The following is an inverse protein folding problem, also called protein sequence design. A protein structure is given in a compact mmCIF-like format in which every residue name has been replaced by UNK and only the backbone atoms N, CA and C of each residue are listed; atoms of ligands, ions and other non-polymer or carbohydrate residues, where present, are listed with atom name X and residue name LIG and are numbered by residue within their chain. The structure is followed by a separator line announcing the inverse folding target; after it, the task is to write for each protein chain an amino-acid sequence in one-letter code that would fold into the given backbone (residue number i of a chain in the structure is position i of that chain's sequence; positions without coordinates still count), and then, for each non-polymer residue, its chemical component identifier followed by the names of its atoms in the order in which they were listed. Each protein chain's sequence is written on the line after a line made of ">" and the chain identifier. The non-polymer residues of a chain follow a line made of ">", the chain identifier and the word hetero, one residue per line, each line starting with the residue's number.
data_IF_372335470596
#
_entry.id   IF_372335470596
#
_cell.length_a   1.000
_cell.length_b   1.000
_cell.length_c   1.000
_cell.angle_alpha   90.00
_cell.angle_beta   90.00
_cell.angle_gamma   90.00
#
_symmetry.space_group_name_H-M   'P 1'
#
loop_
_entity.id
_entity.type
_entity.pdbx_description
1 polymer ?
#
# COMPACT_ATOMS: atom_id res chain seq x y z
N UNK A 1 37.76 20.13 -4.37
CA UNK A 1 37.36 18.52 -5.03
C UNK A 1 35.96 18.49 -5.07
N UNK A 2 35.20 19.01 -6.54
CA UNK A 2 34.13 19.08 -6.93
C UNK A 2 34.01 17.28 -7.28
N UNK A 3 32.85 16.58 -6.78
CA UNK A 3 32.62 15.58 -6.42
C UNK A 3 31.29 15.41 -7.86
N UNK A 4 31.70 14.36 -8.91
CA UNK A 4 31.10 14.21 -9.84
C UNK A 4 29.96 13.31 -9.50
N UNK A 5 28.48 13.88 -9.11
CA UNK A 5 27.59 12.94 -8.41
C UNK A 5 27.33 12.06 -10.03
N UNK A 6 27.98 11.53 -10.29
CA UNK A 6 27.59 10.30 -11.49
C UNK A 6 26.22 9.58 -10.88
N UNK A 7 24.84 9.93 -12.51
CA UNK A 7 24.14 9.00 -11.95
C UNK A 7 24.06 7.68 -11.45
N UNK A 8 23.42 6.94 -10.66
CA UNK A 8 24.36 5.67 -9.97
C UNK A 8 22.83 4.63 -11.15
N UNK A 9 23.25 4.14 -12.09
CA UNK A 9 22.60 3.16 -12.77
C UNK A 9 23.30 1.77 -12.11
N UNK A 10 22.12 1.14 -12.26
CA UNK A 10 22.26 -0.22 -11.30
C UNK A 10 21.21 -1.19 -12.10
N UNK A 11 21.87 -2.57 -12.09
CA UNK A 11 20.94 -3.18 -12.88
C UNK A 11 19.63 -3.95 -12.28
N UNK A 12 18.69 -4.22 -12.63
CA UNK A 12 17.76 -5.04 -11.87
C UNK A 12 17.38 -6.42 -12.70
N UNK A 13 16.81 -7.39 -11.87
CA UNK A 13 16.84 -8.55 -12.51
C UNK A 13 15.26 -8.73 -13.25
N UNK A 14 15.63 -8.86 -14.71
CA UNK A 14 13.85 -9.30 -15.24
C UNK A 14 13.79 -10.54 -14.92
N UNK A 15 14.49 -11.19 -14.50
CA UNK A 15 13.78 -13.06 -14.50
C UNK A 15 13.23 -12.84 -13.15
N UNK A 16 13.06 -11.99 -12.34
CA UNK A 16 12.30 -11.90 -11.04
C UNK A 16 10.84 -11.32 -11.77
N UNK A 17 10.36 -10.58 -13.00
CA UNK A 17 9.43 -10.30 -13.34
C UNK A 17 8.32 -11.76 -13.36
N UNK A 18 7.06 -11.80 -13.42
CA UNK A 18 6.19 -11.98 -13.61
C UNK A 18 6.11 -13.43 -12.75
N UNK A 19 6.99 -13.52 -11.83
CA UNK A 19 7.01 -14.72 -10.84
C UNK A 19 6.03 -14.38 -9.75
N UNK A 20 5.30 -15.40 -9.82
CA UNK A 20 4.41 -15.30 -8.26
C UNK A 20 5.54 -15.62 -6.83
N UNK A 21 5.21 -14.99 -5.93
CA UNK A 21 5.19 -15.74 -4.12
C UNK A 21 4.83 -16.49 -4.12
N UNK A 22 5.43 -17.43 -2.76
CA UNK A 22 4.14 -18.77 -1.86
C UNK A 22 3.22 -18.10 -2.12
N UNK A 23 2.47 -18.88 -2.04
CA UNK A 23 1.05 -18.56 -1.10
C UNK A 23 0.97 -17.69 0.45
N UNK A 24 0.35 -17.05 0.54
CA UNK A 24 -0.09 -16.51 2.02
C UNK A 24 -1.43 -16.55 2.74
N UNK A 25 -1.63 -17.34 3.78
CA UNK A 25 -2.71 -16.90 4.37
C UNK A 25 -3.40 -16.18 5.43
N UNK A 26 -4.54 -16.03 5.59
CA UNK A 26 -4.59 -14.76 6.63
C UNK A 26 -6.08 -15.39 7.01
N UNK A 27 -6.38 -15.72 8.57
CA UNK A 27 -7.67 -15.35 8.59
C UNK A 27 -8.36 -13.90 9.37
N UNK A 28 -9.19 -13.80 8.82
CA UNK A 28 -10.20 -12.68 9.46
C UNK A 28 -10.89 -12.89 10.24
N UNK A 29 -10.85 -12.09 11.27
CA UNK A 29 -12.16 -12.11 12.62
C UNK A 29 -11.74 -10.79 13.04
N UNK A 30 -13.55 -10.52 13.87
CA UNK A 30 -14.40 -9.59 14.04
C UNK A 30 -13.28 -8.58 15.07
N UNK A 31 -12.44 -9.31 15.44
CA UNK A 31 -11.82 -8.35 16.27
C UNK A 31 -10.49 -7.92 15.83
N UNK A 32 -10.17 -8.73 14.76
CA UNK A 32 -8.91 -7.75 13.72
C UNK A 32 -9.13 -6.86 13.23
N UNK A 33 -10.79 -7.08 12.57
CA UNK A 33 -11.21 -5.81 11.64
C UNK A 33 -11.78 -4.82 12.75
N UNK A 34 -12.06 -4.63 13.79
CA UNK A 34 -12.37 -3.92 14.95
C UNK A 34 -11.07 -3.25 15.84
N UNK A 35 -9.69 -3.77 15.99
CA UNK A 35 -8.45 -3.26 16.30
C UNK A 35 -7.81 -2.74 15.04
N UNK A 36 -7.98 -2.94 14.12
CA UNK A 36 -7.52 -2.06 12.58
C UNK A 36 -8.55 -0.83 12.65
N UNK A 37 -10.09 -0.94 12.63
CA UNK A 37 -10.45 0.33 12.95
C UNK A 37 -10.42 1.44 13.92
N UNK A 38 -9.92 0.85 14.96
CA UNK A 38 -9.79 1.93 16.05
C UNK A 38 -8.11 2.07 15.73
N UNK A 39 -7.18 1.07 15.27
CA UNK A 39 -5.67 1.80 14.92
C UNK A 39 -5.59 2.95 13.72
N UNK A 40 -6.89 2.77 13.13
CA UNK A 40 -6.69 4.29 11.89
C UNK A 40 -7.89 5.22 12.09
N UNK A 41 -8.42 5.43 13.97
CA UNK A 41 -9.26 6.30 14.31
C UNK A 41 -10.60 6.55 12.90
N UNK A 42 -11.26 5.25 12.73
CA UNK A 42 -12.36 4.83 12.04
C UNK A 42 -13.70 4.85 12.59
N UNK A 43 -14.39 5.95 12.08
CA UNK A 43 -15.27 6.57 12.92
C UNK A 43 -16.65 5.82 12.34
N UNK A 44 -16.25 4.53 11.53
CA UNK A 44 -17.38 3.60 11.06
C UNK A 44 -18.23 2.70 12.16
N UNK A 45 -19.26 2.92 12.12
CA UNK A 45 -19.66 1.88 13.24
C UNK A 45 -19.65 0.17 12.77
N UNK A 46 -19.81 0.16 11.72
CA UNK A 46 -19.86 -1.39 10.69
C UNK A 46 -17.95 -1.63 11.23
N UNK A 47 -17.20 -0.43 10.65
CA UNK A 47 -16.08 -0.97 11.30
C UNK A 47 -15.07 -1.78 12.53
N UNK A 48 -15.90 -0.59 13.55
CA UNK A 48 -15.20 -0.04 14.82
C UNK A 48 -16.24 -1.87 15.56
N UNK A 49 -17.54 -2.41 14.69
CA UNK A 49 -17.58 -3.78 15.19
C UNK A 49 -17.28 -4.71 14.79
N UNK A 50 -16.08 -4.74 14.40
CA UNK A 50 -16.05 -6.35 13.15
C UNK A 50 -17.07 -6.52 12.76
N UNK A 51 -18.09 -5.94 11.90
CA UNK A 51 -18.60 -6.59 10.91
C UNK A 51 -18.52 -6.38 9.23
N UNK A 52 -17.74 -5.71 9.36
CA UNK A 52 -17.14 -5.62 7.56
C UNK A 52 -15.66 -4.76 8.01
N UNK A 53 -14.60 -5.49 7.04
CA UNK A 53 -13.49 -4.09 7.19
C UNK A 53 -13.40 -2.61 6.53
N UNK A 54 -12.13 -2.04 7.02
CA UNK A 54 -12.30 -1.05 5.98
C UNK A 54 -11.51 -1.16 4.83
N UNK A 55 -11.70 -0.59 3.81
CA UNK A 55 -11.29 -0.81 2.38
C UNK A 55 -9.61 -0.94 2.73
N UNK A 56 -9.09 -0.28 3.02
CA UNK A 56 -7.63 -0.25 3.85
C UNK A 56 -6.69 -1.57 4.35
N UNK A 57 -7.95 -2.04 5.08
CA UNK A 57 -8.00 -3.20 5.60
C UNK A 57 -7.16 -4.10 4.94
N UNK A 58 -7.48 -4.33 3.61
CA UNK A 58 -6.66 -5.34 2.40
C UNK A 58 -5.86 -5.60 2.40
N UNK A 59 -5.14 -4.56 3.13
CA UNK A 59 -2.76 -4.50 2.89
C UNK A 59 -2.58 -5.59 4.19
N UNK A 60 -3.66 -5.97 5.11
CA UNK A 60 -3.16 -6.66 6.31
C UNK A 60 -2.73 -8.01 6.22
N UNK A 61 -3.92 -8.61 5.06
CA UNK A 61 -3.60 -9.85 4.55
C UNK A 61 -2.36 -10.34 3.25
N UNK A 62 -1.37 -9.47 2.91
CA UNK A 62 -0.88 -9.47 1.85
C UNK A 62 0.85 -8.92 2.17
N UNK A 63 1.01 -7.67 3.59
CA UNK A 63 2.06 -7.52 3.70
C UNK A 63 3.00 -7.99 3.83
N UNK A 64 3.34 -9.25 4.23
CA UNK A 64 4.37 -10.34 3.83
C UNK A 64 4.65 -10.51 2.55
N UNK A 65 3.43 -10.95 1.55
CA UNK A 65 3.75 -11.38 0.20
C UNK A 65 4.06 -10.17 -0.94
N UNK A 66 4.06 -8.68 -0.20
CA UNK A 66 4.45 -8.05 -1.21
C UNK A 66 6.11 -7.78 -0.98
N UNK A 67 6.90 -8.13 -0.48
CA UNK A 67 8.39 -8.13 0.05
C UNK A 67 9.13 -8.92 -1.10
N UNK A 68 9.05 -9.86 -0.95
CA UNK A 68 9.81 -10.96 -1.84
C UNK A 68 9.52 -10.65 -3.49
N UNK A 69 8.43 -10.20 -3.96
CA UNK A 69 8.59 -9.47 -5.81
C UNK A 69 9.47 -8.23 -5.59
N UNK A 70 9.95 -7.41 -4.71
CA UNK A 70 10.80 -6.00 -4.79
C UNK A 70 12.01 -7.20 -4.71
N UNK A 71 12.86 -7.72 -3.64
CA UNK A 71 13.77 -8.79 -3.81
C UNK A 71 14.12 -9.33 -4.70
N UNK A 72 12.97 -10.46 -6.05
CA UNK A 72 13.27 -10.67 -6.85
C UNK A 72 13.97 -10.30 -7.80
N UNK A 73 13.53 -8.82 -8.00
CA UNK A 73 13.88 -7.86 -8.94
C UNK A 73 14.83 -6.82 -8.80
N UNK A 74 14.92 -6.26 -7.67
CA UNK A 74 15.77 -5.05 -7.28
C UNK A 74 17.13 -5.29 -5.95
N UNK A 75 18.43 -5.46 -6.27
CA UNK A 75 19.39 -5.54 -5.00
C UNK A 75 19.21 -5.24 -4.01
N UNK A 76 19.16 -6.09 -2.95
CA UNK A 76 19.06 -6.10 -2.10
C UNK A 76 20.18 -4.28 -0.78
N UNK A 77 21.24 -4.12 -1.87
CA UNK A 77 22.21 -2.68 -1.23
C UNK A 77 21.55 -1.26 -1.67
N UNK A 78 20.49 -1.28 -2.44
CA UNK A 78 19.59 -0.13 -2.53
C UNK A 78 18.47 0.11 -1.68
N UNK A 79 18.38 -1.28 -1.09
CA UNK A 79 16.90 -1.15 -0.34
C UNK A 79 16.57 0.45 0.92
N UNK A 80 17.89 0.46 1.47
CA UNK A 80 17.04 1.92 2.33
C UNK A 80 16.90 3.09 1.53
N UNK A 81 17.02 3.07 0.13
CA UNK A 81 16.36 4.21 -0.59
C UNK A 81 15.33 4.17 -1.74
N UNK A 82 14.76 2.94 -1.04
CA UNK A 82 12.87 2.68 -1.53
C UNK A 82 11.91 3.35 -0.77
N UNK A 83 11.20 3.84 -0.82
CA UNK A 83 9.61 4.13 -0.77
C UNK A 83 8.36 4.09 -0.99
N UNK A 84 7.02 3.27 -0.26
CA UNK A 84 6.27 2.93 -1.28
C UNK A 84 5.11 4.47 -1.67
N UNK A 85 5.84 4.32 -3.37
CA UNK A 85 5.69 5.68 -3.81
C UNK A 85 3.70 5.57 -4.00
N UNK A 86 2.93 4.82 -4.69
CA UNK A 86 1.78 4.92 -5.10
C UNK A 86 1.10 3.13 -4.22
N UNK A 87 -0.56 3.37 -3.81
CA UNK A 87 -1.83 2.04 -3.41
C UNK A 87 -2.35 2.67 -4.48
N UNK A 88 -3.00 0.87 -5.07
CA UNK A 88 -4.11 0.98 -5.89
C UNK A 88 -5.22 0.01 -5.23
N UNK A 89 -6.07 -0.42 -4.80
CA UNK A 89 -6.72 -1.49 -4.26
C UNK A 89 -7.81 -1.07 -5.91
N UNK A 90 -8.13 -2.69 -6.12
CA UNK A 90 -9.43 -2.93 -6.69
C UNK A 90 -10.56 -3.55 -6.10
N UNK A 91 -11.15 -3.37 -5.52
CA UNK A 91 -12.39 -4.24 -4.90
C UNK A 91 -13.04 -5.76 -5.50
N UNK A 92 -13.12 -6.01 -5.47
CA UNK A 92 -14.12 -7.47 -6.23
C UNK A 92 -15.27 -7.66 -5.04
N UNK A 93 -15.20 -7.76 -3.47
CA UNK A 93 -16.48 -7.51 -2.81
C UNK A 93 -15.43 -7.01 -1.51
N UNK A 94 -15.83 -7.19 -0.42
CA UNK A 94 -15.56 -6.44 0.93
C UNK A 94 -14.92 -7.65 1.26
N UNK A 95 -14.47 -7.32 2.27
CA UNK A 95 -13.48 -8.59 3.56
C UNK A 95 -14.74 -8.36 4.88
N UNK A 96 -15.31 -9.72 5.03
CA UNK A 96 -15.89 -9.97 6.53
C UNK A 96 -15.10 -11.19 7.41
N UNK A 97 -15.80 -10.88 8.62
CA UNK A 97 -15.19 -11.80 9.09
C UNK A 97 -15.61 -13.07 9.17
N UNK A 98 -14.63 -13.79 9.37
CA UNK A 98 -14.70 -15.33 9.22
C UNK A 98 -14.27 -15.80 7.78
N UNK A 99 -13.73 -14.57 6.81
CA UNK A 99 -12.76 -14.97 5.35
C UNK A 99 -11.64 -15.27 5.79
N UNK A 100 -11.38 -16.74 5.08
CA UNK A 100 -10.06 -17.24 4.77
C UNK A 100 -9.34 -16.73 3.42
N UNK A 101 -8.63 -15.76 3.70
CA UNK A 101 -7.96 -15.18 2.73
C UNK A 101 -6.50 -16.11 2.00
N UNK A 102 -6.31 -16.20 0.69
CA UNK A 102 -5.12 -16.22 0.20
C UNK A 102 -4.75 -15.39 -0.46
N UNK A 103 -3.25 -14.61 -0.12
CA UNK A 103 -2.86 -13.73 -1.05
C UNK A 103 -1.59 -14.35 -2.01
N UNK A 104 -0.80 -14.06 -3.03
CA UNK A 104 0.14 -14.03 -3.54
C UNK A 104 0.26 -12.23 -3.81
N UNK A 105 1.55 -12.41 -4.48
CA UNK A 105 2.23 -10.96 -5.26
C UNK A 105 3.11 -11.61 -6.52
N UNK A 106 3.59 -10.43 -7.12
CA UNK A 106 4.41 -10.68 -8.43
C UNK A 106 5.09 -8.96 -8.74
N UNK A 107 6.03 -9.05 -9.10
CA UNK A 107 6.59 -7.55 -10.12
C UNK A 107 6.36 -7.90 -11.17
N UNK A 108 5.44 -7.10 -11.79
CA UNK A 108 5.00 -6.89 -12.91
C UNK A 108 6.27 -6.11 -14.10
N UNK A 109 6.43 -5.64 -13.52
CA UNK A 109 7.53 -4.34 -14.08
C UNK A 109 8.28 -3.32 -13.75
N UNK A 110 9.43 -2.85 -14.34
CA UNK A 110 10.27 -1.52 -13.45
C UNK A 110 10.07 -0.39 -14.68
N UNK A 111 10.58 0.44 -14.17
CA UNK A 111 10.20 1.89 -14.90
C UNK A 111 11.99 2.95 -14.43
N UNK A 112 12.15 3.05 -15.02
CA UNK A 112 13.39 4.02 -15.08
C UNK A 112 12.95 5.19 -15.23
N UNK A 113 12.74 6.43 -14.26
CA UNK A 113 12.22 7.59 -14.49
C UNK A 113 13.78 8.78 -14.32
N UNK A 114 13.31 10.15 -14.14
CA UNK A 114 14.39 11.17 -14.23
C UNK A 114 14.85 11.23 -13.11
N UNK A 115 14.41 10.78 -11.95
CA UNK A 115 14.10 10.98 -10.37
C UNK A 115 14.25 9.68 -9.70
N UNK A 116 14.63 8.44 -10.29
CA UNK A 116 14.58 6.89 -10.12
C UNK A 116 14.10 5.97 -10.75
N UNK A 117 14.12 5.23 -10.08
CA UNK A 117 12.79 3.56 -10.89
C UNK A 117 12.00 3.34 -9.77
N UNK A 118 11.04 3.06 -10.50
CA UNK A 118 9.63 2.44 -9.94
C UNK A 118 10.04 1.02 -10.07
N UNK A 119 9.13 0.34 -9.01
CA UNK A 119 9.06 -1.38 -9.60
C UNK A 119 7.65 -1.35 -9.40
N UNK A 120 6.75 -1.79 -10.28
CA UNK A 120 5.38 -1.80 -10.36
C UNK A 120 5.23 -3.47 -9.84
N UNK A 121 4.01 -3.90 -8.49
CA UNK A 121 3.81 -4.93 -8.05
C UNK A 121 2.22 -5.26 -8.28
N UNK A 122 1.63 -6.34 -8.68
CA UNK A 122 0.65 -7.01 -8.75
C UNK A 122 0.26 -7.37 -7.35
N UNK A 123 -0.69 -7.82 -6.51
CA UNK A 123 -1.25 -8.88 -5.50
C UNK A 123 -2.61 -9.15 -5.82
N UNK A 124 -2.68 -10.23 -5.59
CA UNK A 124 -4.06 -10.89 -5.66
C UNK A 124 -4.60 -11.67 -4.33
N UNK A 125 -5.43 -11.06 -4.02
CA UNK A 125 -6.39 -11.96 -2.71
C UNK A 125 -7.27 -12.37 -2.81
N UNK A 126 -7.20 -13.48 -2.60
CA UNK A 126 -8.36 -14.47 -3.05
C UNK A 126 -9.27 -14.97 -1.88
N UNK A 127 -10.28 -15.87 -1.79
CA UNK A 127 -11.05 -16.20 -0.82
C UNK A 127 -11.01 -17.92 -0.64
N UNK A 128 -10.83 -18.80 0.08
CA UNK A 128 -11.10 -19.84 0.19
C UNK A 128 -11.77 -21.19 -0.34
N UNK A 129 -12.89 -20.12 -1.40
CA UNK A 129 -13.44 -21.08 -2.36
C UNK A 129 -12.15 -20.71 -3.77
N UNK A 130 -11.43 -19.30 -3.61
CA UNK A 130 -10.66 -18.93 -4.62
C UNK A 130 -11.24 -18.06 -5.82
N UNK A 131 -12.23 -17.63 -5.31
CA UNK A 131 -12.71 -16.40 -5.61
C UNK A 131 -11.89 -14.92 -5.37
N UNK A 132 -11.99 -14.06 -6.25
CA UNK A 132 -10.84 -12.75 -6.31
C UNK A 132 -12.04 -12.22 -5.45
N UNK A 133 -11.36 -11.53 -4.44
CA UNK A 133 -11.93 -10.45 -3.19
C UNK A 133 -11.00 -9.09 -3.54
N UNK A 134 -10.22 -8.63 -4.08
CA UNK A 134 -9.23 -7.85 -3.97
C UNK A 134 -7.87 -8.14 -5.31
N UNK A 135 -7.94 -7.03 -6.09
CA UNK A 135 -6.64 -6.69 -6.27
C UNK A 135 -5.74 -5.74 -6.08
N UNK A 136 -4.62 -5.49 -6.32
CA UNK A 136 -3.58 -4.44 -5.32
C UNK A 136 -2.76 -4.36 -6.52
N UNK A 137 -2.24 -2.87 -6.69
CA UNK A 137 -1.08 -2.48 -7.07
C UNK A 137 -0.23 -1.48 -6.30
N UNK A 138 0.91 -1.83 -6.08
CA UNK A 138 1.93 -1.20 -5.38
C UNK A 138 3.08 -0.69 -6.24
N UNK A 139 3.36 0.59 -5.82
CA UNK A 139 4.58 0.92 -6.62
C UNK A 139 5.96 1.35 -5.70
N UNK A 140 7.02 0.77 -5.45
CA UNK A 140 8.00 0.88 -4.79
C UNK A 140 8.94 1.60 -5.90
N UNK A 141 9.34 2.58 -4.53
CA UNK A 141 10.26 4.17 -6.00
C UNK A 141 11.36 3.85 -5.21
N UNK A 142 12.66 3.95 -6.31
CA UNK A 142 14.00 3.90 -5.50
C UNK A 142 14.52 5.42 -5.72
N UNK A 143 14.73 6.16 -4.50
CA UNK A 143 14.87 7.50 -5.08
C UNK A 143 16.30 7.46 -5.74
N UNK A 144 16.76 8.35 -6.49
CA UNK A 144 18.26 8.77 -7.21
C UNK A 144 18.68 7.10 -7.96
N UNK A 145 18.11 6.44 -7.73
CA UNK A 145 18.51 5.05 -8.32
C UNK A 145 17.76 4.20 -9.49
N UNK A 146 18.54 4.93 -11.14
CA UNK A 146 18.36 4.29 -12.20
C UNK A 146 19.11 2.63 -12.80
N UNK A 147 17.38 2.49 -13.24
CA UNK A 147 17.92 0.90 -13.86
C UNK A 147 18.29 1.66 -15.42
N UNK A 148 18.59 0.56 -16.37
CA UNK A 148 19.76 1.04 -17.20
C UNK A 148 18.93 0.28 -18.37
N UNK A 149 17.50 0.25 -18.19
CA UNK A 149 16.50 0.10 -19.08
C UNK A 149 15.17 0.25 -18.22
N UNK A 150 13.72 0.02 -18.79
CA UNK A 150 12.31 -0.46 -18.50
C UNK A 150 12.02 -1.91 -18.98
N UNK A 151 11.22 -2.34 -18.66
CA UNK A 151 10.68 -3.49 -18.42
C UNK A 151 9.52 -3.74 -18.23
N UNK A 152 8.67 -4.53 -18.60
CA UNK A 152 7.06 -4.88 -18.54
C UNK A 152 6.08 -3.79 -18.22
N UNK A 153 5.10 -4.51 -17.39
CA UNK A 153 3.88 -3.25 -16.94
C UNK A 153 4.21 -2.07 -16.27
N UNK A 154 3.15 -1.29 -16.37
CA UNK A 154 3.04 -0.63 -14.95
C UNK A 154 1.84 -0.90 -14.05
N UNK A 155 1.52 0.14 -13.04
CA UNK A 155 0.37 -0.36 -12.28
C UNK A 155 -0.53 0.77 -13.46
N UNK A 156 -2.01 0.68 -12.97
CA UNK A 156 -2.92 1.43 -13.75
C UNK A 156 -2.74 2.58 -13.54
N UNK A 157 -3.34 3.34 -13.74
CA UNK A 157 -2.95 5.18 -13.60
C UNK A 157 -4.26 5.32 -12.87
N UNK A 158 -3.71 6.85 -11.99
CA UNK A 158 -5.12 7.15 -11.11
C UNK A 158 -5.05 8.64 -11.07
N UNK A 159 -4.55 9.43 -11.91
CA UNK A 159 -4.11 10.67 -12.34
C UNK A 159 -5.38 11.52 -11.97
N UNK A 160 -4.79 12.80 -10.98
CA UNK A 160 -6.02 13.83 -10.62
C UNK A 160 -6.21 14.60 -11.36
N UNK A 161 -7.10 15.24 -11.96
CA UNK A 161 -7.37 16.36 -13.06
C UNK A 161 -7.26 17.63 -12.06
N UNK A 162 -5.93 18.39 -12.57
CA UNK A 162 -5.83 19.57 -11.51
C UNK A 162 -6.80 20.38 -11.64
N UNK A 163 -7.84 20.83 -12.73
CA UNK A 163 -8.80 21.46 -12.92
C UNK A 163 -10.02 21.66 -11.76
N UNK A 164 -9.45 20.43 -11.21
CA UNK A 164 -10.73 20.01 -9.91
C UNK A 164 -10.16 20.67 -8.45
N UNK A 165 -8.97 21.25 -8.57
CA UNK A 165 -8.57 22.50 -7.30
C UNK A 165 -9.21 23.84 -7.39
N UNK A 166 -10.03 24.11 -8.36
CA UNK A 166 -10.27 25.33 -8.95
C UNK A 166 -11.34 25.20 -8.90
N UNK A 167 -12.36 24.32 -8.06
CA UNK A 167 -13.98 23.90 -8.13
C UNK A 167 -13.97 23.77 -6.45
N UNK A 168 -15.36 23.50 -5.97
CA UNK A 168 -15.70 23.92 -4.57
C UNK A 168 -15.28 22.15 -4.54
N UNK A 169 -14.64 21.62 -3.19
CA UNK A 169 -15.38 20.10 -2.76
C UNK A 169 -16.29 20.16 -2.87
N UNK A 170 -16.79 18.63 -2.62
CA UNK A 170 -18.55 18.16 -2.08
C UNK A 170 -18.10 17.59 -1.07
N UNK A 171 -16.99 17.55 -0.31
CA UNK A 171 -16.32 17.60 0.93
C UNK A 171 -15.29 17.94 1.15
N UNK A 172 -14.90 18.59 3.08
CA UNK A 172 -13.68 18.25 3.68
C UNK A 172 -13.72 17.73 4.44
N UNK A 173 -13.03 17.15 4.79
CA UNK A 173 -13.33 16.25 6.64
C UNK A 173 -11.61 16.41 7.02
N UNK A 174 -11.79 17.12 8.55
CA UNK A 174 -10.84 17.13 8.99
C UNK A 174 -10.18 15.93 9.92
N UNK A 175 -9.02 15.23 9.85
CA UNK A 175 -8.35 14.27 10.61
C UNK A 175 -7.37 14.66 11.79
N UNK A 176 -7.24 14.17 12.74
CA UNK A 176 -6.05 14.23 13.58
C UNK A 176 -5.48 13.07 13.51
N UNK A 177 -3.91 12.91 13.44
CA UNK A 177 -2.72 12.16 13.67
C UNK A 177 -2.40 12.34 15.19
N UNK A 178 -3.17 10.73 15.84
CA UNK A 178 -2.78 11.26 17.11
C UNK A 178 -1.09 11.09 17.57
N UNK A 179 -0.81 11.68 18.78
CA UNK A 179 0.81 11.47 19.05
C UNK A 179 1.32 10.30 19.36
N UNK A 180 0.00 8.99 19.68
CA UNK A 180 0.42 7.52 19.96
C UNK A 180 0.11 6.73 18.02
N UNK A 181 -0.05 7.62 17.48
CA UNK A 181 -0.80 6.91 16.48
C UNK A 181 -0.20 5.57 16.09
N UNK A 182 1.37 5.67 15.40
CA UNK A 182 2.15 4.58 14.69
C UNK A 182 2.07 3.34 15.74
N UNK A 183 2.50 3.54 16.85
CA UNK A 183 2.34 2.66 17.68
C UNK A 183 1.26 1.74 18.07
N UNK A 184 -0.19 2.46 17.68
CA UNK A 184 -1.32 1.56 17.50
C UNK A 184 -1.26 1.01 16.20
N UNK A 185 -1.33 1.70 15.51
CA UNK A 185 -1.14 1.08 13.84
C UNK A 185 -0.23 0.18 13.49
N UNK A 186 1.05 0.15 13.81
CA UNK A 186 2.02 -0.99 13.24
C UNK A 186 1.33 -2.40 13.59
N UNK A 187 0.87 -2.42 15.23
CA UNK A 187 0.91 -3.90 15.39
C UNK A 187 -0.65 -4.63 14.77
N UNK A 188 -1.62 -3.68 14.21
CA UNK A 188 -2.95 -3.63 14.12
C UNK A 188 -2.83 -3.92 12.54
N UNK A 189 -1.62 -3.48 11.80
CA UNK A 189 -1.49 -3.62 10.47
C UNK A 189 -0.76 -4.85 9.91
N UNK A 190 0.33 -5.22 11.22
CA UNK A 190 1.41 -6.28 11.01
C UNK A 190 2.56 -5.45 9.95
N UNK A 191 2.96 -4.09 10.48
CA UNK A 191 3.65 -3.40 9.60
C UNK A 191 4.63 -2.88 10.48
N UNK A 192 6.16 -3.63 11.34
CA UNK A 192 6.90 -3.53 12.25
C UNK A 192 7.87 -2.48 11.89
N UNK A 193 8.04 -1.88 10.72
CA UNK A 193 9.15 -0.48 10.22
C UNK A 193 9.57 -0.13 11.25
N UNK A 194 10.73 -0.39 11.97
CA UNK A 194 11.22 0.69 13.09
C UNK A 194 11.40 2.22 12.47
N UNK A 195 11.23 3.07 11.37
CA UNK A 195 11.52 4.09 11.29
C UNK A 195 9.66 4.20 12.02
N UNK A 196 8.87 4.14 11.77
CA UNK A 196 7.66 4.70 12.57
C UNK A 196 7.57 4.16 14.00
N UNK A 197 8.38 3.87 14.78
CA UNK A 197 8.33 3.40 16.27
C UNK A 197 9.46 3.42 17.17
N UNK A 198 10.88 4.23 16.54
CA UNK A 198 11.75 4.40 17.15
C UNK A 198 12.70 5.37 16.58
N UNK A 199 12.40 6.33 17.20
CA UNK A 199 13.09 8.04 16.71
C UNK A 199 14.73 8.23 16.41
N UNK A 200 15.43 6.94 16.90
CA UNK A 200 16.83 7.25 16.46
C UNK A 200 16.64 6.17 15.45
N UNK A 201 16.15 5.85 14.79
CA UNK A 201 15.77 4.55 13.67
C UNK A 201 15.54 5.80 12.53
N UNK A 202 14.47 6.49 12.96
CA UNK A 202 14.13 7.46 12.13
C UNK A 202 15.16 8.43 11.64
N UNK A 203 16.15 9.03 12.51
CA UNK A 203 16.70 9.94 12.45
C UNK A 203 18.18 9.83 11.81
N UNK A 204 18.71 8.72 11.92
CA UNK A 204 19.63 7.56 11.23
C UNK A 204 19.52 7.61 9.90
N UNK A 205 18.46 7.20 9.55
CA UNK A 205 17.72 7.41 8.11
C UNK A 205 17.31 8.41 7.72
N UNK A 206 18.01 9.63 8.07
CA UNK A 206 17.70 11.08 7.64
C UNK A 206 16.54 11.50 7.71
N UNK A 207 15.70 11.04 8.19
CA UNK A 207 14.21 11.92 8.91
C UNK A 207 14.28 12.69 10.24
N UNK A 208 13.43 13.69 10.25
CA UNK A 208 13.23 14.46 11.15
C UNK A 208 12.71 14.00 12.35
N UNK A 209 12.08 12.56 12.43
CA UNK A 209 12.14 11.98 13.90
C UNK A 209 10.69 10.73 12.84
N UNK A 210 10.20 10.06 14.17
CA UNK A 210 8.61 8.83 13.42
C UNK A 210 8.25 9.93 12.46
N UNK A 211 7.80 9.08 11.42
CA UNK A 211 6.69 9.47 10.43
C UNK A 211 5.50 8.26 10.67
N UNK A 212 4.49 9.10 10.82
CA UNK A 212 3.39 7.85 10.66
C UNK A 212 3.41 7.19 9.29
N UNK A 213 2.78 5.64 9.08
CA UNK A 213 2.91 4.83 8.11
C UNK A 213 1.65 5.74 6.59
N UNK A 214 2.44 5.73 5.51
CA UNK A 214 1.52 5.75 4.70
C UNK A 214 0.00 5.51 4.65
N UNK A 215 0.08 4.10 4.87
CA UNK A 215 -1.10 3.45 4.63
C UNK A 215 -2.30 3.83 5.63
N UNK A 216 -1.92 4.06 7.28
CA UNK A 216 -2.34 4.44 8.23
C UNK A 216 -3.10 6.29 7.70
N UNK A 217 -2.52 7.08 7.11
CA UNK A 217 -2.67 7.86 6.26
C UNK A 217 -3.96 7.78 4.95
N UNK A 218 -3.85 6.59 4.46
CA UNK A 218 -4.83 6.44 3.32
C UNK A 218 -5.70 5.39 3.64
N UNK A 219 -6.19 4.89 5.24
CA UNK A 219 -6.88 4.49 5.98
C UNK A 219 -7.97 5.80 6.52
N UNK A 220 -7.11 6.88 6.78
CA UNK A 220 -7.84 8.21 7.34
C UNK A 220 -8.76 8.35 6.13
N UNK A 221 -7.81 8.66 5.16
CA UNK A 221 -8.64 9.40 3.25
C UNK A 221 -9.62 8.06 3.35
N UNK A 222 -9.60 6.82 3.24
CA UNK A 222 -10.93 6.17 2.85
C UNK A 222 -11.67 6.15 3.68
N UNK A 223 -12.18 6.07 5.35
CA UNK A 223 -13.16 6.47 5.86
C UNK A 223 -13.57 7.81 5.59
N UNK A 224 -12.94 9.04 5.24
CA UNK A 224 -13.14 9.92 5.26
C UNK A 224 -14.09 9.98 3.52
N UNK A 225 -13.85 9.82 3.00
CA UNK A 225 -14.45 9.54 1.87
C UNK A 225 -15.83 8.37 1.73
N UNK A 226 -15.21 7.54 2.54
CA UNK A 226 -16.49 6.84 3.04
C UNK A 226 -17.81 7.30 3.70
N UNK A 227 -17.66 8.33 4.71
CA UNK A 227 -18.36 8.66 5.42
C UNK A 227 -19.50 10.00 4.20
N UNK A 228 -18.70 10.52 3.91
CA UNK A 228 -19.30 11.94 3.33
C UNK A 228 -19.96 11.31 1.43
N UNK A 229 -19.48 10.37 0.91
CA UNK A 229 -19.99 10.33 -0.47
C UNK A 229 -20.55 8.42 -0.83
N UNK A 230 -19.91 7.82 0.01
CA UNK A 230 -20.56 6.36 0.04
C UNK A 230 -21.51 5.47 1.40
N UNK A 231 -21.92 7.08 2.36
CA UNK A 231 -22.65 6.69 3.40
C UNK A 231 -22.18 5.74 4.08
N UNK A 232 -20.81 5.25 4.66
CA UNK A 232 -20.37 4.76 4.99
C UNK A 232 -20.61 2.95 5.12
N UNK A 233 -20.68 2.93 3.38
CA UNK A 233 -20.63 1.27 2.98
C UNK A 233 -19.66 1.27 2.20
N UNK A 234 -18.82 0.13 3.02
CA UNK A 234 -17.38 -0.14 2.22
C UNK A 234 -17.67 -0.95 1.01
N UNK A 235 -18.75 -1.31 0.73
CA UNK A 235 -18.92 -2.26 -0.23
C UNK A 235 -19.60 -1.18 -1.55
N UNK A 236 -19.68 0.06 -1.91
CA UNK A 236 -20.02 1.33 -2.35
C UNK A 236 -18.74 1.63 -3.20
N UNK A 237 -17.80 1.40 -2.73
CA UNK A 237 -15.96 1.58 -2.99
C UNK A 237 -15.58 -0.01 -3.85
N UNK A 238 -14.72 0.63 -4.86
CA UNK A 238 -14.89 -0.71 -5.85
C UNK A 238 -13.20 -0.35 -6.78
N UNK A 239 -12.34 0.96 -6.13
CA UNK A 239 -11.32 1.32 -6.83
C UNK A 239 -10.71 2.52 -5.29
N UNK A 240 -9.63 1.97 -5.20
CA UNK A 240 -9.23 3.60 -4.11
C UNK A 240 -7.72 3.34 -4.04
N UNK A 241 -7.33 4.72 -4.53
CA UNK A 241 -5.81 4.60 -5.26
C UNK A 241 -5.03 6.24 -4.47
N UNK A 242 -4.19 6.44 -4.44
CA UNK A 242 -3.19 6.91 -3.66
C UNK A 242 -2.08 7.44 -4.13
N UNK A 243 -0.93 8.29 -4.69
CA UNK A 243 0.61 8.48 -4.78
C UNK A 243 0.70 9.63 -3.22
N UNK A 244 1.52 8.53 -2.59
CA UNK A 244 1.90 9.07 -0.99
C UNK A 244 2.97 10.40 -1.55
N UNK A 245 2.57 11.34 -1.62
CA UNK A 245 3.25 12.58 -1.88
C UNK A 245 4.16 13.24 -1.21
N UNK A 246 4.08 13.19 0.21
CA UNK A 246 4.82 14.31 1.53
C UNK A 246 4.78 13.46 2.67
N UNK A 247 5.78 13.47 3.57
CA UNK A 247 5.82 12.32 4.83
C UNK A 247 4.49 13.18 6.10
N UNK A 248 4.12 12.50 6.57
CA UNK A 248 3.15 13.00 7.61
C UNK A 248 3.34 12.56 8.98
N UNK A 249 3.46 13.25 9.87
CA UNK A 249 3.95 13.22 11.44
C UNK A 249 2.92 12.69 12.57
N UNK A 250 3.14 12.12 13.72
CA UNK A 250 2.19 12.01 14.79
C UNK A 250 2.01 13.48 15.09
N UNK A 251 0.85 13.67 15.71
CA UNK A 251 0.21 15.14 16.28
C UNK A 251 -0.44 15.85 14.38
N UNK A 252 0.07 15.72 13.27
CA UNK A 252 -0.70 16.68 12.38
C UNK A 252 -1.71 16.32 12.40
N UNK A 253 -2.46 17.56 12.09
CA UNK A 253 -3.64 18.11 11.06
C UNK A 253 -4.18 17.77 10.31
N UNK A 254 -5.03 16.96 9.66
CA UNK A 254 -4.67 16.39 7.97
C UNK A 254 -6.41 16.88 7.49
N UNK A 255 -6.39 17.64 6.10
CA UNK A 255 -7.91 17.83 5.45
C UNK A 255 -7.86 17.13 4.69
N UNK A 256 -8.48 15.95 4.32
CA UNK A 256 -8.66 15.11 3.01
C UNK A 256 -10.12 15.92 2.61
N UNK A 257 -10.24 16.37 1.07
CA UNK A 257 -10.96 17.35 0.28
C UNK A 257 -11.62 16.45 -0.59
N UNK A 258 -12.54 16.05 -1.36
CA UNK A 258 -13.52 15.11 -2.16
C UNK A 258 -14.02 16.08 -2.79
N UNK A 259 -13.75 16.15 -3.98
CA UNK A 259 -14.16 16.32 -5.52
C UNK A 259 -15.06 15.17 -6.46
N UNK A 260 -16.34 15.61 -7.26
CA UNK A 260 -17.32 14.56 -7.67
C UNK A 260 -16.38 14.90 -8.88
N UNK A 261 -15.78 14.06 -9.29
CA UNK A 261 -14.86 13.93 -11.13
C UNK A 261 -15.86 13.80 -12.65
N UNK A 262 -16.37 12.68 -12.24
CA UNK A 262 -17.69 12.08 -13.08
C UNK A 262 -18.66 11.54 -12.72
N UNK A 263 -19.63 11.08 -13.64
CA UNK A 263 -21.03 10.53 -13.68
C UNK A 263 -20.87 9.75 -14.58
N UNK A 264 -20.74 8.25 -14.97
CA UNK A 264 -21.28 7.49 -15.89
C UNK A 264 -22.13 6.39 -16.04
N UNK A 265 -23.16 5.92 -16.13
CA UNK A 265 -24.05 4.38 -16.33
C UNK A 265 -24.11 4.26 -14.92
N UNK A 266 -24.90 5.35 -14.07
CA UNK A 266 -25.15 5.34 -12.86
C UNK A 266 -24.02 4.79 -11.84
N UNK A 267 -22.86 5.13 -12.21
CA UNK A 267 -21.50 5.12 -11.07
C UNK A 267 -20.88 6.60 -11.16
N UNK A 268 -20.68 6.76 -9.97
CA UNK A 268 -20.31 8.26 -9.98
C UNK A 268 -18.51 8.04 -9.27
N UNK A 269 -17.56 8.73 -9.91
CA UNK A 269 -16.15 8.75 -9.95
C UNK A 269 -16.27 9.99 -9.35
N UNK A 270 -15.22 9.91 -7.97
CA UNK A 270 -14.75 10.66 -7.49
C UNK A 270 -13.02 11.08 -7.62
N UNK A 271 -12.73 12.21 -6.80
CA UNK A 271 -11.22 12.60 -7.04
C UNK A 271 -11.00 12.96 -5.08
N UNK A 272 -9.91 13.17 -5.06
CA UNK A 272 -9.74 13.07 -3.57
C UNK A 272 -7.99 13.72 -3.55
N UNK A 273 -8.20 14.37 -2.60
CA UNK A 273 -6.60 14.51 -1.89
C UNK A 273 -6.85 14.97 -0.74
N UNK A 274 -5.34 14.57 0.03
CA UNK A 274 -5.33 15.05 1.49
C UNK A 274 -4.17 15.77 1.77
N UNK A 275 -4.61 17.04 2.59
CA UNK A 275 -3.34 17.71 2.83
C UNK A 275 -3.14 18.03 4.33
N UNK A 276 -1.63 18.49 4.72
CA UNK A 276 -1.38 19.37 5.93
C UNK A 276 -1.24 20.27 5.56
N UNK A 277 -2.34 21.43 6.21
CA UNK A 277 -2.13 22.95 5.76
C UNK A 277 -1.71 23.10 4.40
N UNK A 278 -0.97 23.45 3.40
CA UNK A 278 -0.78 23.74 2.28
C UNK A 278 -0.23 22.85 1.60
N UNK A 279 0.55 21.65 2.62
CA UNK A 279 1.19 20.27 1.82
C UNK A 279 0.16 18.96 1.25
N UNK A 280 0.56 19.13 0.12
CA UNK A 280 -0.59 17.99 -0.21
C UNK A 280 0.38 16.29 0.09
N UNK A 281 -0.15 15.51 0.83
CA UNK A 281 0.35 14.53 1.83
C UNK A 281 0.10 13.15 0.63
N UNK A 282 -1.03 13.02 0.57
CA UNK A 282 -1.86 12.16 -0.51
C UNK A 282 -2.14 12.67 -1.74
N UNK A 283 -1.90 12.66 -2.98
CA UNK A 283 -1.96 12.89 -4.00
C UNK A 283 -2.70 11.94 -4.82
N UNK A 284 -3.46 12.09 -6.12
CA UNK A 284 -4.00 11.26 -7.23
C UNK A 284 -5.25 10.54 -6.61
N UNK A 285 -5.57 11.16 -5.58
CA UNK A 285 -6.45 10.28 -4.83
C UNK A 285 -8.53 9.64 -6.00
N UNK A 286 -8.06 8.38 -6.24
CA UNK A 286 -9.35 8.40 -7.11
C UNK A 286 -10.09 7.12 -6.22
N UNK A 287 -11.07 7.13 -6.03
CA UNK A 287 -12.14 6.44 -5.51
C UNK A 287 -12.94 6.34 -6.49
N UNK A 288 -13.40 5.01 -7.37
CA UNK A 288 -14.24 4.64 -8.11
C UNK A 288 -15.18 3.35 -7.39
N UNK A 289 -16.78 3.44 -8.09
CA UNK A 289 -17.50 2.16 -8.35
C UNK A 289 -16.83 1.23 -9.52
N UNK A 290 -17.61 -0.80 -9.42
CA UNK A 290 -16.40 -1.05 -10.09
C UNK A 290 -16.53 -0.80 -11.56
N UNK A 291 -15.57 -1.17 -12.77
CA UNK A 291 -15.99 -1.43 -13.96
C UNK A 291 -16.97 -2.90 -13.98
N UNK A 292 -17.92 -2.87 -14.86
CA UNK A 292 -19.14 -4.04 -14.96
C UNK A 292 -18.50 -5.12 -15.56
N UNK A 293 -17.68 -6.10 -14.98
CA UNK A 293 -17.33 -7.28 -15.41
C UNK A 293 -18.78 -8.26 -16.37
N UNK A 294 -18.46 -8.61 -17.50
CA UNK A 294 -19.67 -9.21 -18.29
C UNK A 294 -19.82 -10.84 -17.14
N UNK A 295 -20.84 -11.42 -17.17
CA UNK A 295 -21.18 -12.39 -16.36
C UNK A 295 -20.18 -13.39 -17.30
N UNK A 296 -19.17 -14.00 -16.46
CA UNK A 296 -18.74 -15.07 -17.04
C UNK A 296 -19.55 -16.49 -16.46
N UNK A 297 -20.41 -16.94 -18.02
CA UNK A 297 -21.17 -18.19 -17.61
C UNK A 297 -20.11 -19.32 -17.23
N UNK A 298 -20.75 -20.20 -16.19
CA UNK A 298 -20.09 -21.12 -15.92
C UNK A 298 -19.90 -22.17 -16.26
N UNK A 299 -19.30 -23.05 -16.78
CA UNK A 299 -19.32 -24.20 -17.99
C UNK A 299 -18.73 -25.83 -17.12
N UNK A 300 -18.97 -26.28 -16.35
CA UNK A 300 -18.72 -27.26 -15.09
C UNK A 300 -17.60 -28.17 -16.20
N UNK A 301 -16.45 -28.42 -15.83
CA UNK A 301 -15.70 -29.91 -16.51
C UNK A 301 -14.23 -29.70 -15.26
N UNK A 302 -14.82 -31.42 -14.44
CA UNK A 302 -13.31 -31.91 -13.90
C UNK A 302 -12.10 -31.48 -15.03
N UNK A 303 -10.89 -31.83 -13.94
CA UNK A 303 -10.24 -33.22 -13.30
C UNK A 303 -9.68 -32.70 -12.59
N UNK A 304 -8.91 -33.57 -11.19
CA UNK A 304 -8.57 -34.01 -10.69
C UNK A 304 -6.87 -34.11 -11.15
N UNK A 305 -5.50 -33.54 -10.70
CA UNK A 305 -4.16 -33.38 -10.74
C UNK A 305 -3.71 -33.54 -9.25
N UNK A 306 -3.83 -34.75 -8.73
CA UNK A 306 -2.88 -35.08 -7.68
C UNK A 306 -1.34 -35.27 -7.76
N UNK A 307 -0.51 -33.80 -6.95
CA UNK A 307 0.88 -34.25 -6.62
C UNK A 307 1.34 -33.57 -5.49
N UNK A 308 1.50 -34.34 -4.44
CA UNK A 308 2.18 -34.11 -3.28
C UNK A 308 3.77 -33.90 -3.44
N UNK A 309 4.03 -32.49 -3.14
CA UNK A 309 5.07 -32.49 -2.78
C UNK A 309 5.70 -31.99 -1.34
N UNK A 310 5.31 -32.49 -0.37
CA UNK A 310 6.20 -31.52 0.84
C UNK A 310 7.63 -32.21 0.88
N UNK A 311 7.96 -30.33 0.77
CA UNK A 311 9.28 -30.27 1.53
C UNK A 311 9.12 -29.13 3.15
N UNK A 312 8.91 -30.34 4.15
CA UNK A 312 9.18 -29.52 5.16
C UNK A 312 10.35 -28.77 5.24
N UNK A 313 10.45 -27.56 5.96
CA UNK A 313 11.53 -26.50 6.64
C UNK A 313 11.34 -25.61 6.91
N UNK A 314 11.81 -25.45 8.45
CA UNK A 314 11.13 -24.00 9.16
C UNK A 314 11.08 -23.17 8.63
N UNK A 315 10.28 -22.41 10.00
CA UNK A 315 9.91 -21.18 9.88
C UNK A 315 11.24 -20.40 9.74
N UNK A 316 11.91 -19.34 8.90
CA UNK A 316 13.18 -18.53 9.52
C UNK A 316 12.32 -17.05 10.41
N UNK A 317 12.54 -17.31 11.52
CA UNK A 317 12.60 -15.81 11.90
C UNK A 317 13.08 -14.49 11.43
N UNK A 318 11.49 -13.72 11.34
CA UNK A 318 11.82 -12.89 10.31
C UNK A 318 12.92 -11.25 10.83
N UNK A 319 13.99 -11.54 10.93
CA UNK A 319 14.96 -10.77 11.71
C UNK A 319 15.83 -9.93 10.29
N UNK A 320 14.92 -9.30 9.67
CA UNK A 320 15.18 -8.28 8.63
C UNK A 320 16.10 -6.67 9.44
N UNK A 321 15.03 -5.94 9.69
CA UNK A 321 14.99 -4.87 10.83
C UNK A 321 16.30 -5.23 11.35
N UNK A 322 17.27 -6.04 11.88
CA UNK A 322 18.29 -5.42 12.47
C UNK A 322 19.69 -5.96 11.69
N UNK A 323 19.43 -5.25 10.47
CA UNK A 323 20.64 -5.07 9.96
C UNK A 323 20.86 -3.58 9.27
N UNK A 324 20.29 -2.98 9.62
CA UNK A 324 20.47 -1.45 9.49
C UNK A 324 21.46 -0.98 10.95
N UNK A 325 21.91 -1.51 11.94
CA UNK A 325 22.75 -1.59 12.74
C UNK A 325 23.87 -1.67 12.11
N UNK A 326 24.58 -2.38 11.25
CA UNK A 326 25.71 -2.71 10.76
C UNK A 326 26.55 -1.94 9.56
N UNK A 327 25.86 -1.00 8.92
CA UNK A 327 26.53 -0.03 8.10
C UNK A 327 26.81 1.48 8.70
N UNK A 328 26.86 1.67 10.09
CA UNK A 328 27.17 3.06 10.71
C UNK A 328 28.52 2.59 11.72
N UNK A 329 29.90 1.91 10.93
CA UNK A 329 30.88 1.69 11.62
C UNK A 329 31.73 2.96 11.20
N UNK A 330 32.09 4.05 11.99
CA UNK A 330 32.96 5.10 11.46
C UNK A 330 34.65 4.44 11.53
N UNK A 331 35.23 4.64 10.18
CA UNK A 331 36.71 4.51 10.49
C UNK A 331 37.45 4.72 11.37
N UNK A 332 37.88 4.09 12.33
CA UNK A 332 39.30 5.02 13.40
C UNK A 332 39.93 5.61 12.30
N UNK A 333 40.32 6.95 12.92
CA UNK A 333 41.51 7.65 12.80
C UNK A 333 42.87 7.48 13.67
N UNK A 334 43.86 6.58 12.81
CA UNK A 334 45.44 7.22 13.38
C UNK A 334 45.91 7.94 14.54
N UNK A 335 46.78 7.90 15.35
CA UNK A 335 47.74 8.98 15.99
C UNK A 335 48.75 9.19 14.73
#
# INVERSE_FOLDING_TARGET
>A
MTAQSGTRVVAFDDAGLETWCEDETFAVTSERIAEYAAATNDPISAHRAGAVASPVFAIVPVFEAMLMPVIDVAPTNIFGRVVHGEQDFHFHRAIEPGDRLVSRAKAIGYTSRANGTSISILVECRDGAGELVNEQYLTAFFRDIHASKSVGAAAPTHKFDEALRSTVPVAVVSQHVDTDQTYRYAPAAGDPVPLHLDEQVATDAGLPGIIAHGLCTMAFASWAVLTEVAGSDTRRLTRFAVRFAKMVFPGDDLETRVWKAGSENGKTTYAFETVRGTDVVLSDGCPSPPPRSAPTTSRAGRERGNSSNRRSRNSADSTWWSTTRASCATPSSPE
#
